data_IF_730252715517
#
_entry.id   IF_730252715517
#
_cell.length_a   1.000
_cell.length_b   1.000
_cell.length_c   1.000
_cell.angle_alpha   90.00
_cell.angle_beta   90.00
_cell.angle_gamma   90.00
#
_symmetry.space_group_name_H-M   'P 1'
#
loop_
_entity.id
_entity.type
_entity.pdbx_description
1 polymer ?
#
# COMPACT_ATOMS: atom_id res chain seq x y z
N UNK A 1 -23.19 7.90 -9.21
CA UNK A 1 -21.97 7.62 -9.03
C UNK A 1 -21.34 9.08 -9.30
N UNK A 2 -19.98 9.81 -8.91
CA UNK A 2 -19.77 10.91 -8.77
C UNK A 2 -19.23 11.08 -10.40
N UNK A 3 -19.28 12.57 -10.76
CA UNK A 3 -18.82 12.79 -11.77
C UNK A 3 -17.02 12.72 -11.70
N UNK A 4 -16.35 12.52 -12.71
CA UNK A 4 -14.93 11.97 -13.02
C UNK A 4 -14.66 14.25 -12.39
N UNK A 5 -15.00 14.60 -12.54
CA UNK A 5 -14.11 15.69 -12.08
C UNK A 5 -14.24 16.11 -10.45
N UNK A 6 -15.36 16.22 -9.58
CA UNK A 6 -15.49 15.87 -8.36
C UNK A 6 -14.83 14.75 -7.95
N UNK A 7 -14.42 13.30 -8.57
CA UNK A 7 -13.96 12.52 -7.74
C UNK A 7 -12.31 13.16 -7.72
N UNK A 8 -11.92 13.85 -8.94
CA UNK A 8 -10.16 14.21 -8.20
C UNK A 8 -10.11 15.32 -8.12
N UNK A 9 -11.52 15.96 -7.38
CA UNK A 9 -11.11 16.99 -6.31
C UNK A 9 -10.68 16.07 -5.16
N UNK A 10 -11.95 15.11 -4.75
CA UNK A 10 -11.82 14.70 -3.86
C UNK A 10 -10.76 13.99 -3.54
N UNK A 11 -9.69 13.12 -4.28
CA UNK A 11 -8.46 12.65 -4.21
C UNK A 11 -7.37 13.55 -4.04
N UNK A 12 -7.89 14.28 -5.01
CA UNK A 12 -6.70 16.03 -4.72
C UNK A 12 -6.38 16.32 -3.25
N UNK A 13 -7.75 16.71 -2.41
CA UNK A 13 -8.15 16.79 -1.41
C UNK A 13 -7.55 15.96 -0.15
N UNK A 14 -7.73 14.87 -0.18
CA UNK A 14 -7.18 13.03 0.35
C UNK A 14 -5.81 13.29 0.44
N UNK A 15 -4.81 13.69 -0.99
CA UNK A 15 -3.46 13.50 -1.14
C UNK A 15 -3.25 15.07 -0.14
N UNK A 16 -3.50 16.10 -0.37
CA UNK A 16 -2.99 17.05 0.65
C UNK A 16 -3.30 16.92 2.44
N UNK A 17 -4.40 16.06 2.63
CA UNK A 17 -4.21 15.65 4.25
C UNK A 17 -2.82 15.16 4.50
N UNK A 18 -2.53 13.69 3.52
CA UNK A 18 -1.74 12.98 3.81
C UNK A 18 -0.32 13.62 3.73
N UNK A 19 -0.17 14.61 2.29
CA UNK A 19 1.39 15.47 2.86
C UNK A 19 1.48 16.41 3.35
N UNK A 20 0.56 17.41 4.30
CA UNK A 20 0.46 17.82 5.51
C UNK A 20 1.26 17.17 6.64
N UNK A 21 1.08 15.69 6.82
CA UNK A 21 1.23 14.75 8.14
C UNK A 21 2.91 14.83 7.36
N UNK A 22 3.11 14.47 6.36
CA UNK A 22 4.98 14.35 5.64
C UNK A 22 5.68 15.71 6.14
N UNK A 23 5.24 17.06 5.68
CA UNK A 23 5.51 18.56 6.37
C UNK A 23 5.63 18.45 7.22
N UNK A 24 5.04 18.19 8.91
CA UNK A 24 5.16 18.19 10.07
C UNK A 24 6.00 17.08 10.36
N UNK A 25 6.18 16.13 9.72
CA UNK A 25 7.28 15.31 10.06
C UNK A 25 8.46 15.60 9.94
N UNK A 26 9.11 16.32 8.88
CA UNK A 26 9.85 16.29 8.43
C UNK A 26 10.61 17.64 9.06
N UNK A 27 9.69 18.82 9.37
CA UNK A 27 9.74 19.55 10.11
C UNK A 27 10.61 19.55 11.73
N UNK A 28 9.98 18.51 12.02
CA UNK A 28 9.72 17.97 13.55
C UNK A 28 11.40 17.39 13.34
N UNK A 29 11.74 16.30 12.18
CA UNK A 29 13.52 15.61 12.37
C UNK A 29 14.63 16.69 11.88
N UNK A 30 14.49 17.60 11.06
CA UNK A 30 14.87 18.59 10.91
C UNK A 30 15.40 19.32 12.18
N UNK A 31 14.37 19.88 13.00
CA UNK A 31 14.84 20.59 14.14
C UNK A 31 15.32 19.26 15.31
N UNK A 32 15.02 18.49 15.31
CA UNK A 32 15.43 17.13 16.20
C UNK A 32 17.12 16.65 15.80
N UNK A 33 17.16 16.68 14.30
CA UNK A 33 18.41 16.40 13.86
C UNK A 33 18.01 14.73 13.25
N UNK A 34 16.71 14.11 13.43
CA UNK A 34 16.54 12.83 12.99
C UNK A 34 16.28 12.16 11.86
N UNK A 35 15.93 11.12 11.45
CA UNK A 35 15.28 10.52 10.23
C UNK A 35 13.85 10.36 9.85
N UNK A 36 13.06 10.38 9.17
CA UNK A 36 11.60 10.05 8.50
C UNK A 36 11.61 8.57 8.42
N UNK A 37 11.00 7.51 9.71
CA UNK A 37 11.14 6.32 8.99
C UNK A 37 9.75 6.52 8.88
N UNK A 38 9.54 5.89 7.51
CA UNK A 38 7.63 5.10 6.75
C UNK A 38 7.34 4.05 7.61
N UNK A 39 6.55 4.00 7.14
CA UNK A 39 5.24 3.12 7.60
C UNK A 39 4.99 1.98 6.40
N UNK A 40 4.83 2.23 5.23
CA UNK A 40 4.21 1.65 4.43
C UNK A 40 5.11 -0.07 4.46
N UNK A 41 4.36 -0.83 4.06
CA UNK A 41 4.41 -2.52 4.07
C UNK A 41 4.21 -3.22 2.70
N UNK A 42 5.19 -4.22 1.99
CA UNK A 42 5.14 -4.45 0.88
C UNK A 42 3.94 -4.78 -0.23
N UNK A 43 3.26 -5.19 0.74
CA UNK A 43 1.52 -5.10 0.05
C UNK A 43 0.75 -4.12 -0.26
N UNK A 44 1.17 -2.97 0.16
CA UNK A 44 0.82 -1.06 -0.41
C UNK A 44 1.74 -0.73 -1.28
N UNK A 45 3.02 -1.25 -1.04
CA UNK A 45 4.74 -0.69 -2.10
C UNK A 45 3.58 -1.39 -3.61
N UNK A 46 3.70 -2.83 -3.29
CA UNK A 46 3.57 -3.51 -4.66
C UNK A 46 1.84 -2.90 -5.39
N UNK A 47 1.22 -2.64 -4.87
CA UNK A 47 -0.28 -1.98 -5.13
C UNK A 47 -0.30 -0.41 -5.90
N UNK A 48 1.14 0.55 -4.67
CA UNK A 48 1.05 2.21 -4.82
C UNK A 48 0.60 2.25 -4.18
N UNK A 49 -0.48 1.86 -2.90
CA UNK A 49 -1.44 2.50 -2.04
C UNK A 49 -0.72 3.26 -1.09
N UNK A 50 -0.24 4.44 -1.52
CA UNK A 50 0.27 5.71 -1.04
C UNK A 50 0.39 6.62 -1.33
N UNK A 51 0.41 7.50 -1.00
CA UNK A 51 0.26 8.85 -1.70
C UNK A 51 2.38 9.46 -1.59
N UNK A 52 2.73 9.37 -2.91
CA UNK A 52 4.09 10.16 -3.24
C UNK A 52 3.98 11.32 -2.71
N UNK A 53 5.12 11.95 -1.66
CA UNK A 53 5.69 12.54 -0.85
C UNK A 53 4.47 13.30 0.20
N UNK A 54 3.17 11.87 0.00
CA UNK A 54 2.71 12.49 1.67
C UNK A 54 2.96 11.15 2.60
N UNK A 55 2.50 10.13 2.46
CA UNK A 55 2.87 8.73 3.93
C UNK A 55 3.94 7.90 3.38
N UNK A 56 4.38 8.23 1.96
CA UNK A 56 5.27 7.65 1.31
C UNK A 56 6.41 8.44 1.41
N UNK A 57 6.53 9.69 1.83
CA UNK A 57 7.52 10.73 1.84
C UNK A 57 8.51 10.55 3.01
N UNK A 58 9.50 9.45 3.28
CA UNK A 58 9.86 9.12 4.29
C UNK A 58 11.33 8.85 3.51
N UNK A 59 12.26 8.73 4.68
CA UNK A 59 13.94 8.75 4.24
C UNK A 59 14.10 7.01 4.24
N UNK A 60 13.50 6.38 4.98
CA UNK A 60 13.65 5.19 4.92
C UNK A 60 12.17 4.51 5.21
N UNK A 61 12.17 2.82 4.76
CA UNK A 61 10.75 2.13 5.10
C UNK A 61 11.27 0.88 5.59
N UNK A 62 11.60 0.59 6.94
CA UNK A 62 11.43 -0.96 7.38
C UNK A 62 10.75 -2.05 7.01
N UNK A 63 9.30 -2.00 6.79
CA UNK A 63 8.09 -2.51 6.85
C UNK A 63 8.00 -2.63 5.53
N UNK A 64 8.70 -2.48 4.27
CA UNK A 64 8.27 -2.32 2.73
C UNK A 64 8.35 -3.76 2.00
N UNK A 65 9.34 -4.68 3.00
CA UNK A 65 9.36 -5.69 2.19
C UNK A 65 8.98 -7.01 3.34
N UNK A 66 7.64 -6.78 4.17
CA UNK A 66 6.66 -7.26 4.89
C UNK A 66 5.16 -7.32 4.40
N UNK A 67 4.78 -7.98 4.10
CA UNK A 67 3.51 -8.19 3.55
C UNK A 67 2.32 -8.15 4.78
N UNK A 68 1.23 -7.42 4.62
CA UNK A 68 0.24 -7.11 5.36
C UNK A 68 0.36 -8.11 6.60
N UNK A 69 -0.12 -9.17 6.29
CA UNK A 69 -0.16 -10.14 7.01
C UNK A 69 1.14 -10.90 8.12
N UNK A 70 2.32 -10.30 7.50
CA UNK A 70 3.87 -10.54 8.63
C UNK A 70 4.04 -9.05 9.28
N UNK A 71 3.52 -8.47 9.13
CA UNK A 71 3.50 -7.04 9.58
C UNK A 71 2.04 -7.25 10.99
N UNK A 72 1.03 -8.11 10.76
CA UNK A 72 -0.01 -8.45 12.00
C UNK A 72 1.30 -9.41 12.73
N UNK A 73 1.86 -10.62 12.65
CA UNK A 73 2.58 -11.22 12.85
C UNK A 73 3.73 -10.84 13.53
N UNK A 74 4.12 -9.64 13.07
CA UNK A 74 5.41 -8.69 14.27
C UNK A 74 4.43 -8.12 15.04
N UNK A 75 3.74 -7.54 14.62
CA UNK A 75 2.45 -6.79 15.37
C UNK A 75 2.28 -8.06 16.90
N UNK A 76 1.98 -9.25 16.80
CA UNK A 76 1.62 -9.92 17.94
C UNK A 76 3.06 -10.61 18.29
N UNK A 77 4.50 -10.67 17.64
CA UNK A 77 5.72 -10.48 18.57
C UNK A 77 5.83 -9.69 19.43
N UNK A 78 5.95 -8.67 19.01
CA UNK A 78 5.96 -7.31 19.58
C UNK A 78 4.90 -6.87 20.93
N UNK A 79 3.44 -7.73 20.82
CA UNK A 79 3.05 -7.40 21.64
C UNK A 79 1.90 -6.11 21.60
N UNK A 80 2.07 -5.49 20.46
CA UNK A 80 0.83 -4.71 20.01
C UNK A 80 -0.22 -4.32 20.67
N UNK A 81 -1.04 -3.50 21.45
CA UNK A 81 -2.48 -3.53 21.88
C UNK A 81 -3.43 -4.38 20.91
N UNK A 82 -4.11 -4.87 21.63
CA UNK A 82 -4.97 -5.83 20.91
C UNK A 82 -6.18 -5.14 20.31
N UNK A 83 -6.16 -3.90 20.55
CA UNK A 83 -7.47 -2.87 19.90
C UNK A 83 -6.88 -2.46 19.14
N UNK A 84 -5.54 -1.43 18.59
CA UNK A 84 -4.67 -1.89 17.19
C UNK A 84 -4.95 -3.06 16.56
N UNK A 85 -4.31 -3.89 16.85
CA UNK A 85 -4.56 -5.44 16.12
C UNK A 85 -5.45 -5.70 15.42
N UNK A 86 -6.67 -5.88 15.93
CA UNK A 86 -8.24 -6.28 15.42
C UNK A 86 -8.85 -4.53 14.83
N UNK A 87 -8.21 -3.67 14.99
CA UNK A 87 -8.90 -2.23 13.53
C UNK A 87 -8.59 -2.86 12.61
N UNK A 88 -9.53 -2.92 12.18
CA UNK A 88 -9.48 -3.28 10.90
C UNK A 88 -8.65 -2.00 9.53
N UNK A 89 -8.43 -2.33 8.71
CA UNK A 89 -7.45 -1.53 8.18
C UNK A 89 -7.74 -0.62 7.17
N UNK A 90 -7.58 0.72 7.31
CA UNK A 90 -8.10 1.91 6.85
C UNK A 90 -6.82 2.72 6.81
N UNK A 91 -6.95 3.80 5.66
CA UNK A 91 -6.12 4.55 5.03
C UNK A 91 -6.07 5.84 6.49
N UNK A 92 -8.09 6.18 6.74
CA UNK A 92 -8.31 7.42 7.71
C UNK A 92 -8.17 8.63 7.29
N UNK A 93 -8.82 8.74 5.64
CA UNK A 93 -8.22 9.92 5.21
C UNK A 93 -9.96 10.19 4.98
N UNK A 94 -10.99 10.01 5.13
CA UNK A 94 -12.18 9.68 4.45
C UNK A 94 -12.86 10.11 6.14
N UNK A 95 -14.22 10.86 5.38
CA UNK A 95 -14.66 11.15 6.59
C UNK A 95 -15.71 10.14 7.37
N UNK A 96 -16.48 9.05 6.17
CA UNK A 96 -16.72 7.70 6.55
C UNK A 96 -15.78 6.93 6.72
N UNK A 97 -15.98 5.82 7.79
CA UNK A 97 -15.02 4.44 8.06
C UNK A 97 -14.95 4.13 6.41
N UNK A 98 -14.05 3.91 5.93
CA UNK A 98 -13.60 3.21 4.37
C UNK A 98 -12.36 2.04 4.59
N UNK A 99 -12.61 0.85 4.50
CA UNK A 99 -12.08 -0.19 5.29
C UNK A 99 -10.93 -0.14 3.25
N UNK A 100 -9.83 -0.81 3.81
CA UNK A 100 -8.98 -0.71 2.50
C UNK A 100 -9.29 -2.49 1.97
N UNK A 101 -9.47 -3.49 2.73
CA UNK A 101 -9.99 -4.56 2.07
C UNK A 101 -11.82 -4.01 1.01
N UNK A 102 -12.18 -3.41 1.30
CA UNK A 102 -13.68 -2.96 0.94
C UNK A 102 -13.40 -1.82 -0.54
N UNK A 103 -12.01 -0.95 -0.54
CA UNK A 103 -12.28 0.03 -1.34
C UNK A 103 -11.17 -0.08 -2.02
N UNK A 104 -10.37 -0.56 -1.75
CA UNK A 104 -8.50 -0.39 -2.40
C UNK A 104 -8.06 -1.67 -2.87
N UNK A 105 -8.67 -2.85 -1.88
CA UNK A 105 -7.78 -4.47 -2.29
C UNK A 105 -9.08 -5.01 -3.49
N UNK A 106 -10.09 -4.82 -2.78
CA UNK A 106 -11.48 -5.33 -3.34
C UNK A 106 -11.29 -7.09 -2.69
N UNK A 107 -10.71 -7.48 -2.01
CA UNK A 107 -10.51 -8.76 -1.86
C UNK A 107 -10.23 -8.93 -0.45
N UNK A 108 -10.22 -10.11 0.25
CA UNK A 108 -10.23 -10.32 1.84
C UNK A 108 -8.05 -10.42 1.85
N UNK A 109 -7.89 -9.74 2.54
CA UNK A 109 -5.81 -9.58 3.16
C UNK A 109 -5.28 -10.55 2.77
N UNK A 110 -5.67 -11.68 3.38
CA UNK A 110 -4.86 -13.23 3.75
C UNK A 110 -5.01 -13.53 2.17
N UNK A 111 -6.08 -13.67 0.99
CA UNK A 111 -5.79 -14.12 -0.63
C UNK A 111 -4.90 -13.34 -0.81
N UNK A 112 -4.95 -11.57 -0.93
CA UNK A 112 -4.42 -10.89 -1.97
C UNK A 112 -3.01 -10.97 -1.11
N UNK A 113 -2.25 -11.50 0.03
CA UNK A 113 -0.66 -11.57 0.42
C UNK A 113 -0.73 -12.80 0.01
N UNK A 114 -1.41 -13.94 -0.12
CA UNK A 114 -1.10 -15.02 -1.05
C UNK A 114 -1.21 -14.69 -2.44
N UNK A 115 -1.27 -14.29 -2.88
CA UNK A 115 -1.45 -14.27 -4.18
C UNK A 115 -0.02 -13.13 -4.93
N UNK A 116 -0.39 -12.22 -3.85
CA UNK A 116 1.09 -11.43 -4.40
C UNK A 116 2.87 -12.11 -3.99
N UNK A 117 2.53 -12.99 -2.77
CA UNK A 117 3.56 -14.01 -2.43
C UNK A 117 3.74 -14.93 -3.62
N UNK A 118 2.84 -15.86 -3.92
CA UNK A 118 3.20 -16.34 -5.01
C UNK A 118 3.63 -16.03 -6.33
N UNK A 119 3.15 -15.04 -6.84
CA UNK A 119 3.49 -13.83 -7.71
C UNK A 119 4.93 -14.03 -7.59
N UNK A 120 5.70 -13.49 -6.88
CA UNK A 120 7.35 -13.13 -6.41
C UNK A 120 7.65 -14.17 -6.63
N UNK A 121 7.68 -15.03 -6.08
CA UNK A 121 8.26 -16.73 -5.52
C UNK A 121 7.87 -17.25 -6.68
N UNK A 122 7.17 -17.13 -7.99
CA UNK A 122 6.74 -18.09 -9.50
C UNK A 122 6.38 -19.68 -8.69
N UNK A 123 5.25 -18.79 -7.61
CA UNK A 123 4.64 -20.89 -7.56
C UNK A 123 3.92 -20.94 -8.64
N UNK A 124 3.57 -22.59 -8.21
CA UNK A 124 2.81 -23.13 -9.43
C UNK A 124 1.06 -22.81 -8.87
N UNK A 125 0.36 -23.18 -9.81
CA UNK A 125 -1.03 -22.40 -9.74
C UNK A 125 -1.98 -23.26 -9.18
N UNK A 126 -1.04 -24.35 -8.94
CA UNK A 126 -2.05 -25.85 -7.84
C UNK A 126 -1.50 -25.19 -6.90
N UNK A 127 -0.57 -24.37 -5.88
CA UNK A 127 -0.39 -24.36 -5.04
C UNK A 127 -1.44 -23.29 -4.50
N UNK A 128 -0.95 -22.25 -5.45
CA UNK A 128 -2.08 -20.98 -5.26
C UNK A 128 -3.71 -21.64 -5.17
N UNK A 129 -3.70 -22.45 -5.89
CA UNK A 129 -5.42 -22.71 -5.32
C UNK A 129 -5.85 -24.15 -4.47
N UNK A 130 -4.91 -24.55 -3.97
CA UNK A 130 -4.89 -25.06 -2.74
C UNK A 130 -4.87 -24.24 -1.60
N UNK A 131 -3.89 -22.93 -1.30
CA UNK A 131 -4.32 -22.27 -0.57
C UNK A 131 -5.20 -21.38 -0.29
N UNK A 132 -6.17 -20.78 -1.56
CA UNK A 132 -6.64 -19.94 -1.50
C UNK A 132 -7.90 -19.88 -1.79
N UNK A 133 -8.14 -21.49 -2.27
CA UNK A 133 -9.09 -21.71 -2.51
C UNK A 133 -10.39 -21.18 -3.89
N UNK A 134 -9.31 -20.28 -4.51
CA UNK A 134 -9.62 -19.96 -5.48
C UNK A 134 -9.14 -20.70 -7.16
N UNK A 135 -10.33 -20.65 -8.03
CA UNK A 135 -9.96 -21.64 -9.47
C UNK A 135 -8.77 -21.26 -10.42
N UNK A 136 -8.29 -21.99 -11.22
CA UNK A 136 -7.13 -21.30 -11.84
C UNK A 136 -7.62 -19.75 -12.95
N UNK A 137 -8.89 -20.12 -13.04
CA UNK A 137 -9.30 -19.03 -14.12
C UNK A 137 -9.36 -17.61 -13.70
N UNK A 138 -9.92 -17.50 -12.05
CA UNK A 138 -10.50 -16.81 -11.08
C UNK A 138 -9.07 -16.24 -11.04
N UNK A 139 -8.03 -16.90 -10.73
CA UNK A 139 -6.31 -16.29 -9.94
C UNK A 139 -5.97 -15.32 -11.41
N UNK A 140 -6.09 -16.26 -12.65
CA UNK A 140 -5.81 -15.49 -13.83
C UNK A 140 -5.93 -14.14 -13.68
N UNK A 141 -7.54 -13.58 -13.41
CA UNK A 141 -8.25 -12.79 -13.77
C UNK A 141 -7.83 -11.63 -12.81
N UNK A 142 -7.67 -12.26 -11.51
CA UNK A 142 -6.94 -11.59 -10.47
C UNK A 142 -5.44 -11.05 -10.39
N UNK A 143 -4.81 -11.77 -10.71
CA UNK A 143 -3.23 -11.64 -11.37
C UNK A 143 -3.08 -10.73 -12.29
N UNK A 144 -4.09 -10.57 -13.40
CA UNK A 144 -3.99 -9.57 -14.74
C UNK A 144 -4.55 -7.95 -13.95
N UNK A 145 -5.36 -8.17 -12.65
CA UNK A 145 -5.74 -6.81 -12.31
C UNK A 145 -4.74 -6.54 -11.46
N UNK A 146 -4.35 -7.31 -10.39
CA UNK A 146 -3.00 -6.67 -9.52
C UNK A 146 -1.80 -6.21 -10.87
N UNK A 147 -1.58 -6.97 -11.54
CA UNK A 147 -0.50 -6.41 -12.69
C UNK A 147 -1.10 -5.06 -13.28
N UNK A 148 -2.01 -4.61 -13.71
CA UNK A 148 -2.40 -3.84 -13.94
C UNK A 148 -2.52 -2.76 -13.49
N UNK A 149 -2.97 -2.57 -11.70
CA UNK A 149 -2.44 -1.53 -11.12
C UNK A 149 -0.98 -1.12 -10.72
N UNK A 150 -0.31 -2.27 -10.18
CA UNK A 150 1.43 -2.22 -10.00
C UNK A 150 1.84 -1.53 -11.43
N UNK A 151 1.46 -1.54 -12.90
CA UNK A 151 2.39 -0.52 -13.45
C UNK A 151 1.51 0.00 -14.13
N UNK A 152 0.32 0.50 -13.59
CA UNK A 152 -0.56 2.01 -13.93
C UNK A 152 -0.23 2.96 -12.34
N UNK A 153 0.51 2.42 -11.17
CA UNK A 153 1.28 3.06 -10.42
C UNK A 153 2.72 3.03 -10.20
N UNK A 154 3.68 2.59 -11.35
CA UNK A 154 4.88 2.36 -11.34
C UNK A 154 5.53 3.68 -10.54
N UNK A 155 4.97 4.76 -11.12
CA UNK A 155 5.52 6.35 -10.94
C UNK A 155 5.38 6.55 -9.59
N UNK A 156 4.51 6.14 -8.88
CA UNK A 156 4.52 6.41 -7.88
C UNK A 156 5.50 5.84 -7.04
N UNK A 157 6.02 4.93 -6.77
CA UNK A 157 7.10 4.29 -6.19
C UNK A 157 8.62 4.72 -7.01
N UNK A 158 8.90 5.64 -8.41
CA UNK A 158 9.90 5.58 -9.21
C UNK A 158 10.68 6.98 -8.92
N UNK A 159 11.87 6.90 -8.09
CA UNK A 159 12.59 8.36 -7.90
C UNK A 159 11.97 9.31 -9.23
N UNK A 160 11.53 10.59 -9.32
CA UNK A 160 11.64 11.62 -10.40
C UNK A 160 12.85 11.30 -11.49
N UNK A 161 12.18 11.24 -12.39
CA UNK A 161 13.29 11.16 -14.04
C UNK A 161 14.13 12.46 -13.80
N UNK A 162 15.15 12.11 -14.52
CA UNK A 162 16.01 12.88 -14.28
C UNK A 162 16.02 13.15 -15.91
N UNK A 163 15.70 14.60 -16.85
CA UNK A 163 15.65 14.77 -18.55
C UNK A 163 17.14 15.43 -18.81
N UNK A 164 18.07 14.18 -18.89
CA UNK A 164 19.05 14.97 -19.32
C UNK A 164 19.17 15.58 -20.76
N UNK A 165 19.78 16.64 -20.78
CA UNK A 165 19.64 17.43 -22.45
C UNK A 165 20.87 16.60 -23.82
N UNK A 166 21.76 16.06 -22.83
CA UNK A 166 22.82 15.56 -23.38
C UNK A 166 23.71 14.52 -22.95
N UNK A 167 23.83 13.01 -23.19
CA UNK A 167 25.02 12.47 -22.86
C UNK A 167 26.13 12.24 -24.32
#
# INVERSE_FOLDING_TARGET
RLKANDYLELIGLQNVKQRSRMLVQYMYAEKLNYAVCGTTNKTELFLGQFVKYGDGGSDFEPLADCYKVQVYALGRLLNVNEAIMKRPPSADTWSHFTSDEEFYWRMPLEILDQLLYAQEHQLPTEVIEKNTGLSSETIEKVLIHINRIRDSTEYVRAAPPICYISR
#
